data_IF_345410255181
#
_entry.id   IF_345410255181
#
_cell.length_a   1.000
_cell.length_b   1.000
_cell.length_c   1.000
_cell.angle_alpha   90.00
_cell.angle_beta   90.00
_cell.angle_gamma   90.00
#
_symmetry.space_group_name_H-M   'P 1'
#
loop_
_entity.id
_entity.type
_entity.pdbx_description
1 polymer ?
#
# COMPACT_ATOMS: atom_id res chain seq x y z
N UNK A 1 6.19 -14.57 41.91
CA UNK A 1 5.63 -13.56 41.09
C UNK A 1 6.68 -14.35 39.77
N UNK A 2 5.96 -14.45 39.04
CA UNK A 2 6.26 -15.18 37.30
C UNK A 2 6.25 -14.11 36.37
N UNK A 3 7.40 -13.55 36.33
CA UNK A 3 7.63 -12.38 35.21
C UNK A 3 7.67 -13.24 33.88
N UNK A 4 7.00 -12.99 33.25
CA UNK A 4 6.37 -14.04 31.78
C UNK A 4 7.29 -12.81 30.83
N UNK A 5 8.83 -13.45 29.80
CA UNK A 5 9.24 -12.40 29.02
C UNK A 5 8.45 -12.97 28.01
N UNK A 6 7.66 -11.70 27.36
CA UNK A 6 7.29 -11.94 26.40
C UNK A 6 8.33 -11.78 24.91
N UNK A 7 8.82 -12.64 24.25
CA UNK A 7 10.02 -12.72 23.11
C UNK A 7 9.01 -11.86 21.77
N UNK A 8 9.14 -10.85 21.65
CA UNK A 8 8.74 -10.13 20.45
C UNK A 8 10.01 -10.40 19.77
N UNK A 9 9.71 -11.67 18.66
CA UNK A 9 10.55 -11.67 17.65
C UNK A 9 10.34 -10.78 16.39
N UNK A 10 11.69 -10.95 15.95
CA UNK A 10 11.53 -10.03 14.60
C UNK A 10 10.06 -10.07 13.77
N UNK A 11 9.87 -9.16 13.33
CA UNK A 11 8.20 -9.28 12.52
C UNK A 11 9.04 -10.02 10.90
N UNK A 12 8.89 -10.97 10.95
CA UNK A 12 8.84 -11.55 9.42
C UNK A 12 8.50 -10.42 9.03
N UNK A 13 9.01 -9.93 7.54
CA UNK A 13 8.24 -9.19 6.05
C UNK A 13 7.61 -10.58 5.98
N UNK A 14 6.38 -10.42 5.49
CA UNK A 14 5.31 -11.66 4.73
C UNK A 14 5.23 -10.74 3.62
N UNK A 15 6.34 -11.74 2.64
CA UNK A 15 5.44 -11.26 1.27
C UNK A 15 3.91 -11.61 0.25
N UNK A 16 3.71 -11.34 -0.01
CA UNK A 16 2.22 -11.28 -0.20
C UNK A 16 1.58 -12.95 -0.02
N UNK A 17 0.58 -13.04 0.97
CA UNK A 17 0.23 -14.14 1.38
C UNK A 17 -0.16 -14.97 0.17
N UNK A 18 0.04 -16.30 0.39
CA UNK A 18 -0.43 -17.08 -0.70
C UNK A 18 -1.75 -17.52 -0.32
N UNK A 19 -2.57 -17.78 -1.33
CA UNK A 19 -4.00 -18.39 -1.59
C UNK A 19 -4.40 -19.15 -2.57
N UNK A 20 -4.21 -20.33 -2.73
CA UNK A 20 -4.37 -21.23 -3.38
C UNK A 20 -6.18 -21.24 -3.69
N UNK A 21 -6.48 -21.75 -5.04
CA UNK A 21 -7.55 -21.89 -5.42
C UNK A 21 -7.94 -23.23 -5.93
N UNK A 22 -9.09 -23.81 -5.24
CA UNK A 22 -8.90 -24.62 -5.20
C UNK A 22 -10.25 -25.86 -6.58
N UNK A 23 -10.10 -26.90 -7.17
CA UNK A 23 -11.49 -27.41 -8.32
C UNK A 23 -12.78 -26.56 -7.83
N UNK A 24 -12.83 -26.88 -6.65
CA UNK A 24 -14.17 -26.83 -6.33
C UNK A 24 -14.96 -25.15 -6.02
N UNK A 25 -13.68 -23.86 -5.99
CA UNK A 25 -13.93 -22.45 -6.17
C UNK A 25 -14.28 -22.08 -7.62
N UNK A 26 -15.65 -22.92 -7.61
CA UNK A 26 -16.25 -22.31 -9.56
C UNK A 26 -16.52 -20.99 -9.79
N UNK A 27 -17.26 -21.22 -8.27
CA UNK A 27 -17.84 -19.46 -8.14
C UNK A 27 -17.57 -18.56 -7.54
N UNK A 28 -17.81 -17.12 -7.62
CA UNK A 28 -17.44 -16.38 -6.38
C UNK A 28 -17.89 -17.08 -4.74
N UNK A 29 -19.22 -17.57 -4.84
CA UNK A 29 -19.66 -18.20 -3.43
C UNK A 29 -19.03 -19.31 -2.96
N UNK A 30 -18.21 -19.91 -3.84
CA UNK A 30 -17.90 -21.33 -3.09
C UNK A 30 -16.43 -20.96 -2.89
N UNK A 31 -16.13 -20.16 -3.68
CA UNK A 31 -14.59 -19.35 -3.76
C UNK A 31 -13.90 -18.89 -2.32
N UNK A 32 -13.09 -18.67 -1.91
CA UNK A 32 -12.58 -17.88 -0.36
C UNK A 32 -13.06 -16.52 -0.54
N UNK A 33 -12.62 -16.01 0.57
CA UNK A 33 -12.95 -14.64 0.56
C UNK A 33 -12.17 -13.67 1.61
N UNK A 34 -11.34 -13.32 1.03
CA UNK A 34 -10.44 -12.30 1.64
C UNK A 34 -11.39 -11.21 2.38
N UNK A 35 -10.76 -10.75 3.54
CA UNK A 35 -11.70 -10.24 4.76
C UNK A 35 -11.44 -8.77 4.65
N UNK A 36 -9.97 -8.70 4.43
CA UNK A 36 -9.85 -7.62 4.33
C UNK A 36 -8.93 -6.91 2.88
N UNK A 37 -9.69 -6.94 1.62
CA UNK A 37 -9.00 -6.84 0.01
C UNK A 37 -8.01 -5.55 -0.20
N UNK A 38 -7.32 -5.01 0.80
CA UNK A 38 -6.29 -4.44 0.88
C UNK A 38 -5.06 -4.77 1.32
N UNK A 39 -5.13 -6.11 2.06
CA UNK A 39 -3.90 -6.84 2.40
C UNK A 39 -3.73 -7.46 1.18
N UNK A 40 -1.97 -7.88 1.12
CA UNK A 40 -1.70 -8.13 0.33
C UNK A 40 -1.83 -9.39 -0.18
N UNK A 41 -2.14 -10.12 -0.68
CA UNK A 41 -2.61 -11.55 -1.28
C UNK A 41 -2.04 -12.21 -2.42
N UNK A 42 -1.59 -13.46 -2.81
CA UNK A 42 -1.15 -13.65 -3.86
C UNK A 42 -2.33 -14.90 -4.28
N UNK A 43 -3.45 -14.70 -5.07
CA UNK A 43 -4.31 -15.76 -5.39
C UNK A 43 -3.58 -16.55 -6.56
N UNK A 44 -3.34 -17.65 -6.32
CA UNK A 44 -2.69 -18.52 -7.21
C UNK A 44 -4.19 -19.58 -7.52
N UNK A 45 -4.39 -19.74 -9.53
CA UNK A 45 -5.13 -20.87 -9.83
C UNK A 45 -4.56 -21.40 -10.75
N UNK A 46 -4.49 -22.39 -10.91
CA UNK A 46 -4.10 -23.47 -12.14
C UNK A 46 -5.31 -23.86 -12.59
N UNK A 47 -5.64 -24.41 -14.46
CA UNK A 47 -6.64 -24.77 -14.94
C UNK A 47 -5.99 -26.08 -15.71
N UNK A 48 -6.66 -26.97 -15.57
CA UNK A 48 -6.20 -28.02 -16.94
C UNK A 48 -6.79 -27.95 -18.09
N UNK A 49 -7.75 -27.32 -18.66
CA UNK A 49 -8.19 -26.68 -20.09
C UNK A 49 -9.23 -25.55 -19.89
N UNK A 50 -9.56 -25.21 -20.98
CA UNK A 50 -10.64 -24.02 -21.57
C UNK A 50 -11.92 -23.75 -20.95
N UNK A 51 -11.97 -23.26 -21.04
CA UNK A 51 -13.57 -23.21 -19.81
C UNK A 51 -13.73 -23.41 -18.57
N UNK A 52 -12.76 -23.78 -17.86
CA UNK A 52 -12.68 -23.97 -16.91
C UNK A 52 -12.73 -22.54 -16.01
N UNK A 53 -13.42 -22.57 -14.80
CA UNK A 53 -13.72 -21.52 -13.98
C UNK A 53 -13.37 -21.55 -12.67
N UNK A 54 -12.21 -20.57 -12.13
CA UNK A 54 -12.17 -20.11 -10.43
C UNK A 54 -12.49 -19.15 -10.34
N UNK A 55 -12.97 -18.52 -9.16
CA UNK A 55 -13.04 -17.61 -8.56
C UNK A 55 -12.95 -17.30 -6.66
N UNK A 56 -13.08 -16.29 -6.44
CA UNK A 56 -12.67 -15.79 -5.17
C UNK A 56 -13.14 -14.30 -4.57
N UNK A 57 -13.53 -14.19 -3.69
CA UNK A 57 -14.38 -12.52 -3.31
C UNK A 57 -13.11 -12.04 -2.48
N UNK A 58 -13.15 -10.68 -2.13
CA UNK A 58 -12.33 -9.87 -1.19
C UNK A 58 -13.35 -8.58 -1.09
N UNK A 59 -13.18 -8.46 0.25
CA UNK A 59 -13.91 -7.08 1.20
C UNK A 59 -13.60 -6.01 0.99
N UNK A 60 -14.10 -4.80 0.78
CA UNK A 60 -13.29 -3.63 1.06
C UNK A 60 -14.18 -2.81 1.63
N UNK A 61 -13.65 -1.57 2.08
CA UNK A 61 -14.30 -0.48 2.96
C UNK A 61 -14.33 0.44 1.69
N UNK A 62 -15.11 1.97 2.19
CA UNK A 62 -15.30 2.74 1.32
C UNK A 62 -14.03 3.69 1.60
N UNK A 63 -14.34 3.50 0.27
CA UNK A 63 -12.51 4.37 -0.25
C UNK A 63 -11.30 4.00 -0.08
N UNK A 64 -12.02 2.61 -0.14
CA UNK A 64 -10.24 1.91 0.25
C UNK A 64 -9.51 1.44 -1.31
N UNK A 65 -8.00 1.30 -1.37
CA UNK A 65 -7.94 1.01 -2.92
C UNK A 65 -8.17 -0.42 -3.22
N UNK A 66 -8.72 -0.57 -4.45
CA UNK A 66 -9.00 -1.26 -5.08
C UNK A 66 -7.58 -1.80 -5.88
N UNK A 67 -6.68 -2.93 -5.41
CA UNK A 67 -5.37 -3.25 -6.31
C UNK A 67 -5.41 -4.23 -6.60
N UNK A 68 -5.44 -4.88 -8.05
CA UNK A 68 -5.55 -5.83 -8.75
C UNK A 68 -4.22 -5.96 -9.84
N UNK A 69 -3.14 -6.95 -9.73
CA UNK A 69 -2.53 -7.64 -10.66
C UNK A 69 -2.76 -8.75 -11.06
N UNK A 70 -2.22 -8.98 -12.45
CA UNK A 70 -2.83 -10.25 -12.95
C UNK A 70 -1.33 -10.56 -13.34
N UNK A 71 -0.94 -11.52 -12.99
CA UNK A 71 0.40 -12.38 -13.22
C UNK A 71 1.05 -13.77 -13.57
N UNK A 72 1.83 -13.85 -14.49
CA UNK A 72 2.09 -15.12 -14.75
C UNK A 72 3.48 -15.89 -14.25
N UNK A 73 4.04 -17.29 -13.58
CA UNK A 73 5.52 -17.31 -14.06
C UNK A 73 6.34 -17.13 -15.04
N UNK A 74 7.41 -16.14 -14.85
CA UNK A 74 8.10 -16.25 -16.07
C UNK A 74 8.98 -17.81 -16.44
N UNK A 75 8.48 -18.73 -16.57
CA UNK A 75 8.78 -20.48 -16.81
C UNK A 75 7.57 -20.75 -17.84
N UNK A 76 8.33 -21.65 -18.88
CA UNK A 76 7.53 -22.48 -19.48
C UNK A 76 6.31 -23.01 -18.40
N UNK A 77 5.39 -23.85 -18.99
CA UNK A 77 4.35 -23.39 -20.31
C UNK A 77 3.85 -21.82 -20.32
N UNK A 78 3.95 -21.18 -19.25
CA UNK A 78 3.50 -19.98 -18.97
C UNK A 78 3.51 -18.78 -19.72
N UNK A 79 5.12 -18.61 -19.52
CA UNK A 79 5.52 -17.55 -19.83
C UNK A 79 5.37 -17.56 -21.83
N UNK A 80 5.30 -18.90 -22.45
CA UNK A 80 4.69 -19.16 -23.75
C UNK A 80 3.73 -18.64 -24.31
N UNK A 81 2.75 -18.69 -23.56
CA UNK A 81 1.43 -18.43 -23.65
C UNK A 81 0.78 -17.13 -24.43
N UNK A 82 0.17 -17.18 -25.83
CA UNK A 82 -0.27 -15.94 -26.31
C UNK A 82 -1.20 -15.34 -25.38
N UNK A 83 -1.23 -13.75 -25.84
CA UNK A 83 -2.27 -13.45 -24.80
C UNK A 83 -3.87 -14.04 -25.21
N UNK A 84 -4.71 -14.50 -26.63
CA UNK A 84 -5.46 -15.46 -26.55
C UNK A 84 -5.76 -16.57 -26.01
N UNK A 85 -4.94 -16.81 -25.68
CA UNK A 85 -4.62 -18.34 -24.77
C UNK A 85 -4.59 -17.90 -22.66
N UNK A 86 -4.52 -16.46 -22.86
CA UNK A 86 -4.62 -16.16 -21.29
C UNK A 86 -5.89 -16.37 -20.58
N UNK A 87 -5.90 -17.02 -19.32
CA UNK A 87 -7.27 -16.44 -18.86
C UNK A 87 -7.80 -14.94 -18.45
N UNK A 88 -9.08 -14.62 -18.98
CA UNK A 88 -9.61 -13.70 -18.40
C UNK A 88 -10.04 -13.44 -16.79
N UNK A 89 -10.25 -12.05 -16.26
CA UNK A 89 -10.44 -11.67 -15.06
C UNK A 89 -11.12 -10.78 -15.30
N UNK A 90 -12.84 -11.08 -14.48
CA UNK A 90 -13.88 -10.06 -14.74
C UNK A 90 -14.01 -10.20 -12.71
N UNK A 91 -13.67 -8.83 -12.84
CA UNK A 91 -14.24 -7.99 -11.59
C UNK A 91 -15.52 -7.47 -11.47
N UNK A 92 -16.38 -7.61 -10.04
CA UNK A 92 -17.95 -6.93 -9.73
C UNK A 92 -17.68 -7.12 -8.53
N UNK A 93 -18.25 -5.56 -7.91
CA UNK A 93 -18.62 -5.22 -6.75
C UNK A 93 -19.80 -4.79 -7.07
N UNK A 94 -20.06 -3.81 -5.66
CA UNK A 94 -21.05 -2.39 -5.14
C UNK A 94 -21.24 -1.34 -6.30
N UNK A 95 -22.62 -0.75 -6.01
CA UNK A 95 -22.88 -0.40 -7.19
C UNK A 95 -23.23 -0.23 -8.64
N UNK A 96 -22.90 -1.70 -8.89
CA UNK A 96 -23.04 -2.11 -10.45
C UNK A 96 -21.70 -1.80 -11.27
N UNK A 97 -20.88 -2.00 -10.32
CA UNK A 97 -19.02 -2.40 -10.49
C UNK A 97 -18.44 -3.51 -11.11
N UNK A 98 -18.21 -2.92 -12.82
CA UNK A 98 -18.02 -4.14 -13.36
C UNK A 98 -17.02 -3.70 -14.51
N UNK A 99 -15.70 -4.51 -14.17
CA UNK A 99 -14.33 -4.13 -15.39
C UNK A 99 -13.91 -5.91 -15.46
N UNK A 100 -13.23 -5.80 -16.73
CA UNK A 100 -12.30 -6.90 -17.01
C UNK A 100 -10.97 -6.40 -17.22
N UNK A 101 -10.07 -7.47 -16.62
CA UNK A 101 -8.90 -6.52 -16.80
C UNK A 101 -8.18 -6.85 -18.42
N UNK A 102 -7.66 -5.86 -18.55
CA UNK A 102 -6.80 -5.63 -19.78
C UNK A 102 -5.51 -6.17 -19.52
N UNK A 103 -4.99 -7.36 -20.29
CA UNK A 103 -3.78 -7.82 -20.25
C UNK A 103 -3.10 -7.35 -21.80
N UNK A 104 -2.52 -6.14 -21.17
CA UNK A 104 -1.61 -5.28 -22.28
C UNK A 104 0.23 -5.11 -21.94
N UNK A 105 0.21 -5.84 -20.68
CA UNK A 105 1.68 -5.41 -20.65
C UNK A 105 2.41 -6.85 -20.42
N UNK A 106 4.16 -7.40 -20.49
CA UNK A 106 4.85 -8.31 -19.77
C UNK A 106 6.02 -7.83 -19.44
N UNK A 107 5.97 -7.19 -17.86
CA UNK A 107 6.89 -6.41 -17.22
C UNK A 107 7.50 -7.19 -16.53
N UNK A 108 8.64 -7.59 -16.82
CA UNK A 108 9.21 -8.56 -15.69
C UNK A 108 9.64 -8.08 -14.10
N UNK A 109 9.11 -9.12 -13.16
CA UNK A 109 9.51 -8.64 -11.86
C UNK A 109 10.07 -9.89 -10.62
N UNK A 110 10.97 -9.67 -10.50
CA UNK A 110 11.68 -10.54 -9.26
C UNK A 110 11.05 -10.36 -8.44
N UNK A 111 10.07 -11.45 -7.70
CA UNK A 111 9.73 -11.65 -6.53
C UNK A 111 11.08 -12.24 -5.40
N UNK A 112 11.40 -11.41 -4.47
CA UNK A 112 13.10 -11.52 -3.59
C UNK A 112 12.80 -12.51 -2.70
N UNK A 113 11.23 -12.60 -2.15
CA UNK A 113 11.62 -14.37 -1.07
C UNK A 113 10.94 -15.38 -1.62
N UNK A 114 10.13 -15.85 -2.72
CA UNK A 114 9.84 -16.54 -3.28
C UNK A 114 11.28 -17.09 -4.26
N UNK A 115 11.98 -15.96 -4.64
CA UNK A 115 13.25 -16.06 -6.00
C UNK A 115 12.18 -16.47 -6.99
N UNK A 116 11.60 -15.68 -7.38
CA UNK A 116 10.67 -16.63 -8.84
C UNK A 116 10.51 -15.07 -9.44
N UNK A 117 11.07 -15.05 -10.67
CA UNK A 117 10.71 -13.86 -11.63
C UNK A 117 9.23 -14.11 -11.83
N UNK A 118 8.42 -13.57 -11.74
CA UNK A 118 6.78 -13.16 -12.63
C UNK A 118 6.57 -12.38 -13.98
N UNK A 119 5.99 -12.54 -14.69
CA UNK A 119 5.34 -11.40 -15.96
C UNK A 119 4.23 -10.58 -15.22
N UNK A 120 4.46 -9.61 -14.87
CA UNK A 120 2.67 -8.62 -15.05
C UNK A 120 2.36 -8.54 -16.33
N UNK A 121 1.04 -8.91 -16.82
CA UNK A 121 0.30 -8.81 -17.33
C UNK A 121 -0.77 -7.73 -17.53
N UNK A 122 -1.07 -7.59 -16.80
CA UNK A 122 -1.70 -5.70 -16.71
C UNK A 122 -2.24 -5.74 -15.58
N UNK A 123 -2.86 -4.63 -14.67
CA UNK A 123 -2.64 -3.84 -13.57
C UNK A 123 -4.25 -3.03 -13.78
N UNK A 124 -4.84 -3.28 -12.23
CA UNK A 124 -5.94 -2.23 -12.27
C UNK A 124 -5.58 -1.43 -10.99
N UNK A 125 -6.00 -0.27 -10.55
CA UNK A 125 -5.81 0.63 -10.16
C UNK A 125 -7.20 1.71 -9.26
N UNK A 126 -7.85 1.64 -8.42
CA UNK A 126 -9.41 2.42 -8.06
C UNK A 126 -9.62 2.55 -6.93
N UNK A 127 -10.63 3.13 -6.30
CA UNK A 127 -11.12 3.54 -5.15
C UNK A 127 -12.56 2.36 -5.36
N UNK A 128 -12.47 1.61 -4.25
CA UNK A 128 -13.54 0.62 -3.53
C UNK A 128 -14.30 1.25 -2.98
N UNK A 129 -15.92 0.90 -3.38
CA UNK A 129 -17.31 1.20 -2.89
C UNK A 129 -17.37 0.10 -1.69
N UNK A 130 -17.60 0.58 -0.28
CA UNK A 130 -17.98 -0.64 0.80
C UNK A 130 -18.66 -2.05 0.14
N UNK A 131 -18.03 -2.96 0.41
CA UNK A 131 -18.85 -4.07 0.09
C UNK A 131 -17.66 -5.46 -0.14
N UNK A 132 -18.62 -6.61 -0.91
CA UNK A 132 -17.41 -7.66 -1.54
C UNK A 132 -17.51 -7.45 -2.84
N UNK A 133 -16.65 -7.27 -3.12
CA UNK A 133 -16.21 -7.78 -4.27
C UNK A 133 -15.88 -8.76 -4.89
N UNK A 134 -15.93 -9.46 -6.59
CA UNK A 134 -15.80 -11.12 -6.97
C UNK A 134 -15.36 -11.27 -8.01
N UNK A 135 -14.40 -11.89 -8.15
CA UNK A 135 -12.88 -12.18 -8.94
C UNK A 135 -13.31 -13.53 -10.12
N UNK A 136 -13.68 -13.47 -11.16
CA UNK A 136 -14.18 -14.60 -11.85
C UNK A 136 -13.04 -14.89 -12.72
N UNK A 137 -11.96 -15.67 -12.92
CA UNK A 137 -11.10 -15.98 -14.03
C UNK A 137 -11.92 -17.38 -14.84
N UNK A 138 -11.46 -17.20 -15.90
CA UNK A 138 -12.03 -18.10 -16.75
C UNK A 138 -10.88 -18.62 -17.80
N UNK A 139 -10.70 -19.24 -18.03
CA UNK A 139 -9.41 -20.28 -18.57
C UNK A 139 -9.85 -20.28 -20.19
N UNK A 140 -8.80 -19.71 -21.11
CA UNK A 140 -8.88 -20.27 -22.39
C UNK A 140 -7.81 -20.98 -22.75
N UNK A 141 -6.97 -21.56 -21.99
CA UNK A 141 -6.13 -22.69 -22.21
C UNK A 141 -5.68 -23.24 -20.69
N UNK A 142 -5.18 -24.47 -20.88
CA UNK A 142 -3.97 -24.93 -19.82
C UNK A 142 -3.38 -23.73 -19.26
N UNK A 143 -3.30 -23.68 -17.94
CA UNK A 143 -2.45 -22.67 -17.55
C UNK A 143 -2.15 -22.07 -16.45
N UNK A 144 -1.20 -21.75 -15.55
CA UNK A 144 -1.20 -21.66 -13.96
C UNK A 144 -0.93 -19.99 -13.75
N UNK A 145 -1.77 -19.12 -13.08
CA UNK A 145 -1.84 -17.37 -13.09
C UNK A 145 -1.70 -17.14 -11.81
N UNK A 146 -1.61 -16.03 -11.45
CA UNK A 146 -1.32 -15.47 -10.03
C UNK A 146 -2.28 -14.26 -10.20
N UNK A 147 -3.21 -13.75 -9.08
CA UNK A 147 -3.79 -12.66 -9.34
C UNK A 147 -3.09 -12.16 -7.71
N UNK A 148 -2.69 -10.73 -8.15
CA UNK A 148 -2.41 -9.89 -6.67
C UNK A 148 -3.00 -9.04 -6.20
N UNK A 149 -3.55 -9.13 -4.91
CA UNK A 149 -4.64 -8.30 -4.77
C UNK A 149 -4.17 -7.58 -3.37
N UNK A 150 -4.61 -6.05 -3.47
CA UNK A 150 -3.87 -5.24 -1.96
C UNK A 150 -2.51 -5.29 -1.87
N UNK A 151 -2.05 -4.49 -0.78
CA UNK A 151 -0.80 -4.11 -1.00
C UNK A 151 -0.23 -3.97 0.59
N UNK A 152 -0.78 -3.79 1.46
CA UNK A 152 -0.66 -3.72 3.05
C UNK A 152 -0.12 -5.44 3.13
N UNK A 153 1.15 -5.33 3.66
CA UNK A 153 1.87 -6.62 3.94
C UNK A 153 1.62 -6.72 5.55
N UNK A 154 0.53 -7.18 6.13
CA UNK A 154 -0.02 -7.42 7.01
C UNK A 154 -0.57 -8.85 6.67
N UNK A 155 -0.48 -9.81 8.05
CA UNK A 155 -1.58 -11.00 8.44
C UNK A 155 -2.87 -10.91 8.21
N UNK A 156 -3.62 -11.44 7.14
CA UNK A 156 -5.01 -11.36 6.17
C UNK A 156 -5.66 -12.34 6.85
N UNK A 157 -6.59 -12.04 6.85
CA UNK A 157 -7.48 -13.38 6.88
C UNK A 157 -8.63 -14.11 5.65
N UNK A 158 -8.79 -15.36 5.66
CA UNK A 158 -9.20 -16.18 4.74
C UNK A 158 -10.50 -16.70 4.75
N UNK A 159 -11.37 -17.11 4.71
CA UNK A 159 -12.74 -17.43 5.11
C UNK A 159 -13.27 -18.36 3.85
N UNK A 160 -13.46 -19.26 4.33
CA UNK A 160 -14.35 -20.64 3.02
C UNK A 160 -14.83 -20.57 3.71
N UNK A 161 -16.30 -20.38 3.09
CA UNK A 161 -18.08 -20.69 3.04
C UNK A 161 -18.67 -19.60 3.39
N UNK A 162 -19.66 -19.66 4.20
CA UNK A 162 -20.71 -18.61 4.71
C UNK A 162 -19.84 -17.91 5.58
N UNK A 163 -20.01 -16.48 5.07
CA UNK A 163 -19.31 -15.41 5.99
C UNK A 163 -20.50 -14.40 6.06
N UNK A 164 -20.86 -14.38 7.49
CA UNK A 164 -21.31 -13.39 8.25
C UNK A 164 -20.32 -11.90 8.91
N UNK A 165 -20.60 -11.55 8.07
CA UNK A 165 -19.42 -9.56 8.35
C UNK A 165 -19.75 -9.41 10.06
N UNK A 166 -18.88 -9.37 10.39
CA UNK A 166 -19.21 -8.54 11.90
C UNK A 166 -19.91 -7.64 11.87
N UNK A 167 -21.02 -7.69 12.74
CA UNK A 167 -21.97 -6.19 12.60
C UNK A 167 -21.32 -5.17 13.59
N UNK A 168 -20.33 -4.20 12.65
CA UNK A 168 -20.19 -2.97 13.45
C UNK A 168 -20.90 -2.26 13.62
N UNK A 169 -21.55 -2.70 15.09
CA UNK A 169 -21.89 -1.76 16.11
C UNK A 169 -21.54 -0.13 15.63
N UNK A 170 -22.59 0.37 15.17
CA UNK A 170 -22.03 2.19 14.67
C UNK A 170 -21.19 2.76 16.26
N UNK A 171 -20.36 2.88 16.01
CA UNK A 171 -20.12 3.18 17.58
C UNK A 171 -20.57 4.91 17.20
N UNK A 172 -21.48 5.00 18.36
CA UNK A 172 -22.07 6.13 18.94
C UNK A 172 -21.37 7.31 18.12
N UNK A 173 -21.72 8.06 17.44
CA UNK A 173 -21.26 9.61 16.58
C UNK A 173 -21.37 10.05 18.78
N UNK A 174 -19.82 11.03 18.51
CA UNK A 174 -19.87 11.81 19.64
C UNK A 174 -21.15 12.77 19.26
N UNK A 175 -22.08 12.68 20.46
CA UNK A 175 -22.89 13.92 20.68
C UNK A 175 -21.87 14.96 20.87
N UNK A 176 -22.15 16.27 19.64
CA UNK A 176 -21.26 17.34 20.31
C UNK A 176 -21.86 18.01 21.46
N UNK A 177 -20.96 17.91 22.61
CA UNK A 177 -20.84 18.54 23.79
C UNK A 177 -21.09 20.08 23.39
N UNK A 178 -21.90 20.41 23.49
CA UNK A 178 -22.57 21.60 23.60
C UNK A 178 -20.77 22.62 23.97
N UNK A 179 -20.38 23.14 23.57
CA UNK A 179 -19.41 24.41 23.41
C UNK A 179 -20.07 25.32 24.85
N UNK A 180 -19.36 25.43 26.07
CA UNK A 180 -19.77 26.43 27.16
C UNK A 180 -19.56 27.59 26.46
N UNK A 181 -20.55 28.60 26.25
CA UNK A 181 -20.74 30.09 26.19
C UNK A 181 -19.91 30.72 26.59
N UNK A 182 -18.65 31.64 26.13
CA UNK A 182 -17.97 32.39 26.78
C UNK A 182 -18.64 32.99 27.97
N UNK A 183 -17.94 32.98 29.33
CA UNK A 183 -18.83 34.31 30.21
C UNK A 183 -17.65 35.51 29.41
N UNK A 184 -18.71 36.56 29.83
CA UNK A 184 -17.96 37.95 29.54
C UNK A 184 -16.72 37.97 30.27
N UNK A 185 -15.46 38.14 29.95
CA UNK A 185 -14.18 38.54 30.90
C UNK A 185 -14.48 40.19 31.20
N UNK A 186 -14.44 40.40 32.38
CA UNK A 186 -14.30 41.55 32.83
C UNK A 186 -13.59 42.66 32.25
N UNK A 187 -13.28 44.08 31.64
CA UNK A 187 -12.50 44.90 30.87
C UNK A 187 -11.83 45.18 32.28
N UNK A 188 -10.46 45.57 31.48
CA UNK A 188 -9.45 45.92 32.45
C UNK A 188 -9.64 47.57 32.57
N UNK A 189 -9.37 48.03 33.36
CA UNK A 189 -9.12 49.25 33.42
C UNK A 189 -7.87 49.81 33.12
N UNK A 190 -7.23 50.80 32.55
CA UNK A 190 -5.80 51.33 32.22
C UNK A 190 -5.15 52.04 33.08
N UNK A 191 -4.38 51.44 33.75
CA UNK A 191 -3.40 51.66 34.58
C UNK A 191 -2.27 52.37 33.60
N UNK A 192 -2.18 53.59 33.71
CA UNK A 192 -0.85 53.89 32.99
C UNK A 192 0.43 54.09 33.40
N UNK A 193 1.35 52.90 32.63
CA UNK A 193 2.20 52.60 32.97
C UNK A 193 3.54 53.29 32.54
N UNK A 194 4.33 54.34 32.76
CA UNK A 194 5.68 54.82 31.72
C UNK A 194 6.60 53.88 31.68
N UNK A 195 7.20 53.59 30.32
CA UNK A 195 8.40 52.28 30.48
C UNK A 195 9.10 53.09 30.05
N UNK A 196 10.48 52.64 30.96
CA UNK A 196 11.63 52.96 30.27
C UNK A 196 11.72 52.50 29.00
N UNK A 197 12.85 52.79 27.97
CA UNK A 197 13.37 52.33 26.35
C UNK A 197 14.36 51.38 27.20
N UNK A 198 13.82 50.67 26.58
CA UNK A 198 15.30 49.35 26.33
C UNK A 198 16.53 49.82 25.40
N UNK A 199 17.39 49.98 25.91
CA UNK A 199 18.99 49.35 25.23
C UNK A 199 18.58 48.75 24.31
N UNK A 200 19.01 48.81 22.53
CA UNK A 200 18.86 47.80 21.56
C UNK A 200 20.09 46.61 21.83
N UNK A 201 19.56 44.97 21.81
CA UNK A 201 20.52 44.64 22.15
C UNK A 201 20.65 43.72 21.27
N UNK A 202 22.65 43.47 21.00
CA UNK A 202 22.91 43.26 19.66
C UNK A 202 22.32 41.97 19.27
N UNK A 203 21.71 42.08 17.92
CA UNK A 203 20.97 40.93 16.95
C UNK A 203 22.35 40.08 16.69
N UNK A 204 21.62 38.89 17.21
CA UNK A 204 22.52 37.72 16.63
C UNK A 204 22.52 37.55 14.93
N UNK A 205 24.19 37.44 14.80
CA UNK A 205 24.46 37.22 13.23
C UNK A 205 24.02 36.15 13.21
N UNK A 206 23.08 35.63 11.74
CA UNK A 206 22.50 34.92 11.56
C UNK A 206 23.73 33.82 11.18
N UNK A 207 24.19 32.69 12.27
CA UNK A 207 25.14 31.55 11.43
C UNK A 207 23.83 30.98 10.21
N UNK A 208 25.00 31.11 9.60
CA UNK A 208 25.26 30.13 8.28
C UNK A 208 24.43 28.52 8.61
N UNK A 209 23.00 28.23 7.94
CA UNK A 209 22.07 27.37 8.93
C UNK A 209 22.34 26.87 7.80
N UNK A 210 23.30 25.17 8.25
CA UNK A 210 24.05 24.14 7.09
C UNK A 210 22.26 23.55 6.08
N UNK A 211 21.71 23.99 5.41
CA UNK A 211 20.63 23.27 4.85
C UNK A 211 20.43 22.46 4.55
N UNK A 212 20.52 21.12 5.58
CA UNK A 212 20.54 19.94 5.30
C UNK A 212 19.46 19.18 6.77
N UNK A 213 19.18 17.74 5.71
CA UNK A 213 18.31 17.19 6.71
C UNK A 213 19.09 16.08 8.04
N UNK A 214 18.27 15.96 8.85
CA UNK A 214 18.80 14.56 9.62
C UNK A 214 18.18 13.53 9.74
N UNK A 215 19.28 12.15 9.45
CA UNK A 215 18.22 10.89 9.74
C UNK A 215 17.30 10.98 11.16
N UNK A 216 17.13 11.35 12.36
CA UNK A 216 16.50 11.75 13.00
C UNK A 216 15.21 12.05 12.37
N UNK A 217 15.39 13.23 11.61
CA UNK A 217 14.18 13.92 10.73
C UNK A 217 13.23 13.43 9.71
N UNK A 218 14.05 12.18 9.18
CA UNK A 218 14.01 11.05 8.50
C UNK A 218 12.85 10.14 8.83
N UNK A 219 13.73 9.62 10.44
CA UNK A 219 12.66 7.97 11.08
C UNK A 219 11.61 9.47 11.55
N UNK A 220 11.08 10.74 11.54
CA UNK A 220 10.14 11.22 12.30
C UNK A 220 9.06 11.33 11.11
N UNK A 221 9.33 11.10 10.01
CA UNK A 221 8.25 10.76 8.73
C UNK A 221 8.39 9.24 8.10
N UNK A 222 8.22 8.66 8.80
CA UNK A 222 7.62 7.02 8.79
C UNK A 222 6.67 6.57 8.07
N UNK A 223 5.29 7.76 8.17
CA UNK A 223 4.04 7.20 7.87
C UNK A 223 3.64 7.35 6.59
N UNK A 224 2.27 6.83 6.10
CA UNK A 224 1.77 7.19 4.51
C UNK A 224 1.40 8.60 4.59
N UNK A 225 1.26 9.39 5.45
CA UNK A 225 0.61 10.50 5.67
C UNK A 225 1.74 11.48 5.58
N UNK A 226 3.31 11.50 6.10
CA UNK A 226 4.81 11.58 5.84
C UNK A 226 5.72 10.85 5.52
N UNK A 227 6.13 10.39 4.64
CA UNK A 227 7.08 9.46 4.09
C UNK A 227 8.16 9.91 3.39
N UNK A 228 9.21 10.47 4.26
CA UNK A 228 10.33 10.41 3.94
C UNK A 228 11.43 9.42 3.86
N UNK A 229 12.70 9.45 2.69
CA UNK A 229 13.70 8.43 2.87
C UNK A 229 15.02 9.38 2.68
N UNK A 230 15.63 8.94 2.83
CA UNK A 230 17.54 8.90 2.74
C UNK A 230 17.59 8.16 0.91
N UNK A 231 18.44 8.52 0.27
CA UNK A 231 18.85 8.17 -0.53
C UNK A 231 20.12 8.62 -1.14
N UNK A 232 21.23 7.70 -1.51
CA UNK A 232 22.86 8.53 -1.58
C UNK A 232 23.28 9.66 -1.16
N UNK A 233 22.41 10.11 0.09
CA UNK A 233 23.17 10.94 1.04
C UNK A 233 22.36 12.06 0.71
N UNK A 234 20.87 12.75 0.17
CA UNK A 234 19.71 12.99 -0.09
C UNK A 234 18.38 12.52 0.46
N UNK A 235 17.87 13.51 1.05
CA UNK A 235 16.46 13.24 1.66
C UNK A 235 15.54 13.34 0.54
N UNK A 236 14.24 12.84 -0.01
CA UNK A 236 13.21 12.87 -0.37
C UNK A 236 12.25 12.75 0.52
N UNK A 237 10.85 13.26 0.33
CA UNK A 237 9.66 13.42 0.29
C UNK A 237 8.77 12.42 -0.46
N UNK A 238 8.13 11.15 -0.32
CA UNK A 238 7.66 9.84 -0.85
C UNK A 238 6.67 10.43 -0.71
N UNK A 239 5.93 10.85 -0.44
CA UNK A 239 4.37 11.00 0.55
C UNK A 239 3.61 10.63 -0.79
N UNK A 240 3.53 11.69 -1.67
CA UNK A 240 2.73 12.25 -3.12
C UNK A 240 2.90 10.85 -3.78
N UNK A 241 4.37 9.98 -3.69
CA UNK A 241 4.90 8.85 -4.61
C UNK A 241 4.46 7.48 -4.24
N UNK A 242 3.86 7.45 -2.93
CA UNK A 242 3.18 6.25 -2.78
C UNK A 242 2.00 5.56 -3.34
N UNK A 243 1.19 5.99 -3.52
CA UNK A 243 0.12 6.05 -4.59
C UNK A 243 0.36 5.78 -5.93
N UNK A 244 1.42 6.64 -6.57
CA UNK A 244 2.14 6.50 -7.85
C UNK A 244 3.21 5.70 -8.29
N UNK A 245 3.37 4.92 -7.70
CA UNK A 245 4.89 3.95 -7.82
C UNK A 245 4.15 2.99 -8.80
N UNK A 246 4.75 2.85 -9.84
CA UNK A 246 4.66 1.72 -10.74
C UNK A 246 4.88 0.02 -9.80
N UNK A 247 5.55 0.17 -8.59
CA UNK A 247 6.29 -1.11 -8.27
C UNK A 247 5.03 -1.74 -7.11
N UNK A 248 4.57 -0.65 -6.84
CA UNK A 248 3.24 -0.60 -5.31
C UNK A 248 3.67 0.48 -4.73
N UNK A 249 2.51 0.58 -3.71
CA UNK A 249 2.45 1.11 -2.57
C UNK A 249 3.60 0.98 -1.77
N UNK A 250 3.45 -0.29 -1.40
CA UNK A 250 4.09 -1.37 -0.23
C UNK A 250 5.79 -0.86 0.00
N UNK A 251 6.33 -0.80 -1.75
CA UNK A 251 7.57 -0.47 -1.79
C UNK A 251 8.08 1.27 -1.33
N UNK A 252 6.80 1.54 -1.48
CA UNK A 252 8.04 2.97 -0.99
C UNK A 252 7.49 3.10 0.24
N UNK A 253 6.39 2.35 0.71
CA UNK A 253 6.05 2.64 2.19
C UNK A 253 7.48 1.74 3.47
N UNK A 254 7.65 0.80 2.73
CA UNK A 254 9.51 0.10 3.18
C UNK A 254 10.36 0.93 2.95
N UNK A 255 10.22 2.04 2.58
CA UNK A 255 10.83 3.29 2.35
C UNK A 255 11.48 4.03 3.31
N UNK A 256 9.70 4.43 3.86
CA UNK A 256 9.51 5.43 5.06
C UNK A 256 10.08 5.59 6.38
N UNK A 257 10.89 6.65 6.40
CA UNK A 257 12.26 6.68 8.04
C UNK A 257 13.06 5.99 7.96
N UNK A 258 13.80 5.26 6.63
CA UNK A 258 14.61 4.93 6.60
C UNK A 258 15.90 5.57 5.65
N UNK A 259 17.06 5.08 5.80
CA UNK A 259 17.50 4.86 4.54
C UNK A 259 17.57 4.18 3.57
N UNK A 260 16.87 4.11 2.59
CA UNK A 260 16.57 3.37 0.96
C UNK A 260 17.68 3.36 -0.12
N UNK A 261 19.24 3.75 0.16
CA UNK A 261 19.79 3.59 -0.47
C UNK A 261 20.38 2.01 -1.23
N UNK A 262 20.25 1.45 -0.84
CA UNK A 262 20.60 -0.23 -0.70
C UNK A 262 19.46 -0.66 -1.65
N UNK A 263 18.07 -0.45 -0.74
CA UNK A 263 16.52 -1.06 -1.36
C UNK A 263 17.01 0.23 -2.94
N UNK A 264 16.83 1.00 -3.39
CA UNK A 264 16.53 1.82 -4.23
C UNK A 264 17.41 1.18 -5.60
N UNK A 265 19.07 1.19 -5.12
CA UNK A 265 19.95 0.38 -6.28
C UNK A 265 19.59 -0.78 -6.63
N UNK A 266 19.19 -1.47 -5.73
CA UNK A 266 19.16 -2.94 -6.16
C UNK A 266 18.34 -3.08 -6.98
N UNK A 267 17.18 -2.41 -6.74
CA UNK A 267 15.59 -1.92 -7.62
C UNK A 267 16.08 -1.78 -8.94
N UNK A 268 16.55 -0.22 -9.09
CA UNK A 268 16.81 0.72 -10.14
C UNK A 268 18.09 1.06 -10.41
N UNK A 269 18.93 -0.32 -10.35
CA UNK A 269 20.15 0.30 -10.65
C UNK A 269 20.63 0.53 -12.25
N UNK A 270 21.07 1.32 -12.94
CA UNK A 270 21.39 1.81 -14.62
C UNK A 270 20.20 1.94 -14.93
N UNK A 271 19.12 2.87 -14.12
CA UNK A 271 18.00 3.15 -14.82
C UNK A 271 17.49 4.14 -14.56
N UNK A 272 17.52 5.28 -15.61
CA UNK A 272 17.50 6.53 -15.51
C UNK A 272 16.58 7.31 -14.93
N UNK A 273 15.28 6.26 -15.94
CA UNK A 273 13.43 7.04 -15.12
C UNK A 273 13.48 7.02 -14.03
N UNK A 274 13.76 5.66 -12.66
CA UNK A 274 13.19 6.06 -11.96
C UNK A 274 14.37 7.13 -10.68
N UNK A 275 15.45 7.42 -11.18
CA UNK A 275 16.36 8.28 -10.56
C UNK A 275 16.17 10.20 -10.84
N UNK A 276 15.19 10.21 -12.02
CA UNK A 276 15.05 11.14 -12.47
C UNK A 276 13.85 11.50 -11.69
N UNK A 277 12.57 10.46 -11.59
CA UNK A 277 11.32 10.78 -10.84
C UNK A 277 11.83 10.63 -9.55
N UNK A 278 12.67 10.09 -9.05
CA UNK A 278 13.11 10.47 -7.27
C UNK A 278 13.29 11.68 -7.23
N UNK A 279 14.42 12.81 -8.21
CA UNK A 279 14.81 13.80 -8.18
C UNK A 279 13.37 15.05 -8.26
N UNK A 280 12.52 14.85 -8.36
CA UNK A 280 11.29 15.27 -7.93
C UNK A 280 10.59 15.25 -6.69
N UNK A 281 10.96 14.24 -6.14
CA UNK A 281 10.60 14.23 -4.22
C UNK A 281 11.98 14.86 -3.06
N UNK A 282 12.96 15.81 -4.05
CA UNK A 282 13.78 15.99 -3.60
C UNK A 282 13.76 17.18 -2.48
N UNK A 283 14.40 17.10 -1.25
CA UNK A 283 14.05 18.05 -0.07
C UNK A 283 15.48 18.44 0.02
N UNK A 284 16.59 17.64 0.33
CA UNK A 284 17.80 18.43 0.74
C UNK A 284 19.07 16.97 0.74
N UNK A 285 20.08 17.77 1.19
CA UNK A 285 21.18 16.96 1.37
C UNK A 285 21.03 16.29 2.69
N UNK A 286 21.48 14.66 3.11
CA UNK A 286 21.07 14.73 4.52
C UNK A 286 22.50 15.01 5.44
N UNK A 287 22.56 15.60 6.41
CA UNK A 287 23.66 15.69 7.11
C UNK A 287 23.73 14.43 8.15
N UNK A 288 25.55 14.91 8.05
CA UNK A 288 26.10 13.38 8.62
C UNK A 288 25.65 13.45 10.20
#
# INVERSE_FOLDING_TARGET
MVVALVFVGPGVAVAHQPVVLLNSDTTAAKGPLLVDGTVSFAVRASFAKAGEKKAFRAQFQEGDALEVQFLIMDKKPENALKMSQLPTLVVTGPGGFRTTMKLNERTKFFETYSKTTYLYLGRYSGIAKAGIYSFVITARAKSAITVAIGEKEIPGEVVRGPYVAPTVSATPTPVATATPTPTPTPTPTPTRVVTPTPTPTPTPTPTATTTGYTMAQVRANNTARSCWTAIDGVVYDLTRWISNHPGGSGAILFLCGTDGTNAFSAQHQNQSRPAIRLDTYRLGPLNK
#
